data_IF_852593768481
#
_entry.id   IF_852593768481
#
_cell.length_a   1.000
_cell.length_b   1.000
_cell.length_c   1.000
_cell.angle_alpha   90.00
_cell.angle_beta   90.00
_cell.angle_gamma   90.00
#
_symmetry.space_group_name_H-M   'P 1'
#
loop_
_entity.id
_entity.type
_entity.pdbx_description
1 polymer ?
#
# COMPACT_ATOMS: atom_id res chain seq x y z
N UNK A 1 39.41 -6.48 43.00
CA UNK A 1 38.42 -5.89 41.46
C UNK A 1 37.47 -7.16 41.12
N UNK A 2 37.82 -8.69 41.72
CA UNK A 2 36.34 -9.48 40.85
C UNK A 2 34.74 -8.58 41.71
N UNK A 3 34.55 -8.30 43.20
CA UNK A 3 33.27 -7.70 43.26
C UNK A 3 32.94 -6.47 42.73
N UNK A 4 33.70 -5.51 42.20
CA UNK A 4 33.49 -4.24 41.72
C UNK A 4 33.18 -4.78 40.28
N UNK A 5 33.83 -5.36 39.78
CA UNK A 5 33.18 -5.85 38.02
C UNK A 5 32.18 -6.68 38.55
N UNK A 6 31.71 -7.38 39.13
CA UNK A 6 30.02 -8.05 38.85
C UNK A 6 29.38 -6.74 39.37
N UNK A 7 29.50 -5.79 40.18
CA UNK A 7 28.74 -4.79 40.48
C UNK A 7 28.73 -3.99 38.82
N UNK A 8 29.46 -3.65 38.07
CA UNK A 8 29.16 -2.82 37.34
C UNK A 8 28.81 -3.80 36.51
N UNK A 9 28.71 -4.93 35.86
CA UNK A 9 28.13 -6.39 35.30
C UNK A 9 26.61 -6.11 35.55
N UNK A 10 26.41 -5.81 36.69
CA UNK A 10 24.76 -6.12 37.01
C UNK A 10 24.26 -4.52 37.28
N UNK A 11 24.78 -3.90 37.30
CA UNK A 11 24.18 -2.34 36.75
C UNK A 11 24.03 -1.90 35.30
N UNK A 12 24.76 -2.39 34.72
CA UNK A 12 24.56 -2.44 33.26
C UNK A 12 23.71 -3.42 32.67
N UNK A 13 24.02 -4.43 33.09
CA UNK A 13 22.52 -5.82 32.52
C UNK A 13 21.95 -5.37 32.89
N UNK A 14 21.07 -5.04 34.02
CA UNK A 14 19.95 -4.12 34.71
C UNK A 14 19.48 -2.82 34.49
N UNK A 15 20.14 -2.06 33.58
CA UNK A 15 19.95 -1.03 32.77
C UNK A 15 19.82 -1.03 31.35
N UNK A 16 20.08 -2.08 30.89
CA UNK A 16 19.34 -2.30 29.65
C UNK A 16 17.71 -2.35 29.67
N UNK A 17 17.09 -1.84 28.13
CA UNK A 17 15.85 -2.03 27.84
C UNK A 17 15.28 -3.02 27.05
N UNK A 18 16.30 -3.74 26.93
CA UNK A 18 15.58 -4.91 26.36
C UNK A 18 15.93 -6.40 27.15
N UNK A 19 14.92 -7.24 27.03
CA UNK A 19 14.88 -8.44 28.30
C UNK A 19 15.80 -8.90 28.10
N UNK A 20 16.95 -9.22 28.57
CA UNK A 20 18.01 -10.55 28.50
C UNK A 20 17.77 -11.41 29.66
N UNK A 21 18.39 -12.49 29.20
CA UNK A 21 18.30 -13.91 30.13
C UNK A 21 19.97 -14.72 30.02
N UNK A 22 20.34 -14.73 31.09
CA UNK A 22 21.62 -15.71 30.96
C UNK A 22 21.39 -16.95 31.39
N UNK A 23 21.85 -18.11 30.46
CA UNK A 23 21.46 -19.20 30.47
C UNK A 23 22.45 -20.44 30.61
N UNK A 24 22.77 -21.09 31.73
CA UNK A 24 23.94 -22.41 32.03
C UNK A 24 23.70 -23.42 30.41
N UNK A 25 24.26 -24.43 30.74
CA UNK A 25 24.57 -25.59 29.76
C UNK A 25 23.15 -26.51 29.90
N UNK A 26 22.13 -26.23 31.10
CA UNK A 26 21.22 -27.04 31.19
C UNK A 26 19.89 -26.50 31.29
N UNK A 27 20.56 -24.71 30.20
CA UNK A 27 19.17 -23.84 30.17
C UNK A 27 18.40 -23.61 31.79
N UNK A 28 18.88 -23.31 32.52
CA UNK A 28 18.53 -23.19 33.55
C UNK A 28 19.07 -21.54 33.65
N UNK A 29 18.04 -20.41 34.40
CA UNK A 29 18.42 -18.96 34.16
C UNK A 29 19.26 -18.88 35.54
N UNK A 30 20.47 -18.85 34.94
CA UNK A 30 21.35 -17.93 35.78
C UNK A 30 21.01 -16.54 36.39
N UNK A 31 20.20 -15.62 35.81
CA UNK A 31 20.53 -14.31 35.59
C UNK A 31 19.56 -13.32 34.39
N UNK A 32 18.59 -12.83 35.09
CA UNK A 32 17.71 -11.97 34.11
C UNK A 32 17.76 -10.65 34.76
N UNK A 33 17.35 -10.04 33.93
CA UNK A 33 17.60 -8.05 33.74
C UNK A 33 16.45 -7.78 34.24
N UNK A 34 16.20 -6.53 34.55
CA UNK A 34 14.70 -5.94 34.98
C UNK A 34 13.66 -5.82 33.66
N UNK A 35 14.54 -5.78 32.75
CA UNK A 35 13.37 -5.35 31.49
C UNK A 35 12.71 -6.85 31.67
N UNK A 36 13.28 -8.11 31.29
CA UNK A 36 12.78 -9.25 31.58
C UNK A 36 11.92 -9.96 32.46
N UNK A 37 11.58 -9.27 33.80
CA UNK A 37 11.13 -9.27 34.92
C UNK A 37 9.82 -8.50 34.63
N UNK A 38 10.19 -7.46 33.99
CA UNK A 38 8.93 -6.59 33.56
C UNK A 38 8.43 -6.72 32.56
N UNK A 39 8.77 -7.31 31.63
CA UNK A 39 8.07 -7.44 30.48
C UNK A 39 6.67 -8.58 30.44
N UNK A 40 7.81 -9.64 31.01
CA UNK A 40 7.03 -11.49 31.51
C UNK A 40 6.34 -11.46 32.52
N UNK A 41 5.85 -10.09 33.28
CA UNK A 41 5.71 -10.44 34.66
C UNK A 41 6.03 -11.10 35.38
N UNK A 42 7.24 -11.56 35.87
CA UNK A 42 7.64 -12.69 36.50
C UNK A 42 8.55 -11.98 37.71
N UNK A 43 9.39 -12.73 38.90
CA UNK A 43 9.97 -12.58 39.84
C UNK A 43 10.97 -13.33 39.59
N UNK A 44 12.45 -12.32 39.76
CA UNK A 44 13.64 -12.99 40.42
C UNK A 44 13.95 -13.82 40.73
N UNK A 45 12.77 -14.88 41.98
CA UNK A 45 12.88 -15.58 42.62
C UNK A 45 12.23 -16.84 41.81
N UNK A 46 11.22 -16.48 40.91
CA UNK A 46 10.66 -17.94 40.59
C UNK A 46 11.48 -17.94 39.12
N UNK A 47 11.75 -17.16 38.82
CA UNK A 47 13.02 -17.48 37.43
C UNK A 47 14.33 -17.66 37.49
N UNK A 48 15.28 -17.20 38.24
CA UNK A 48 16.35 -17.38 38.43
C UNK A 48 16.66 -18.90 39.40
N UNK A 49 17.65 -19.67 38.73
CA UNK A 49 17.51 -21.04 38.93
C UNK A 49 16.95 -22.35 38.88
N UNK A 50 15.65 -21.84 37.61
CA UNK A 50 14.60 -22.71 37.28
C UNK A 50 15.20 -22.92 35.62
N UNK A 51 14.90 -24.03 35.31
CA UNK A 51 14.77 -24.32 33.57
C UNK A 51 14.11 -22.97 32.64
N UNK A 52 14.22 -22.56 32.10
CA UNK A 52 13.64 -21.45 31.04
C UNK A 52 12.20 -22.19 30.68
N UNK A 53 11.93 -23.24 30.13
CA UNK A 53 11.29 -24.38 29.79
C UNK A 53 9.89 -24.15 30.39
N UNK A 54 10.23 -24.60 32.10
CA UNK A 54 9.23 -24.82 33.14
C UNK A 54 8.79 -22.93 33.62
N UNK A 55 9.42 -21.98 32.88
CA UNK A 55 8.87 -20.98 33.60
C UNK A 55 7.84 -20.54 33.38
N UNK A 56 6.80 -19.73 34.36
CA UNK A 56 5.78 -18.93 34.32
C UNK A 56 4.10 -20.27 33.89
N UNK A 57 4.57 -21.29 34.90
CA UNK A 57 3.77 -22.76 34.10
C UNK A 57 4.14 -23.53 32.93
N UNK A 58 5.19 -23.58 32.39
CA UNK A 58 5.19 -23.91 30.87
C UNK A 58 4.73 -23.66 30.21
N UNK A 59 5.15 -21.97 30.02
CA UNK A 59 4.81 -20.51 28.71
C UNK A 59 5.60 -20.70 28.27
N UNK A 60 7.14 -20.87 28.92
CA UNK A 60 7.78 -20.71 27.77
C UNK A 60 8.73 -21.99 27.17
N UNK A 61 7.63 -23.21 27.11
CA UNK A 61 7.99 -24.60 26.72
C UNK A 61 7.70 -24.66 25.05
N UNK A 62 8.26 -23.52 24.06
CA UNK A 62 7.97 -22.63 22.87
C UNK A 62 8.52 -23.71 22.12
N UNK A 63 8.57 -24.45 21.18
CA UNK A 63 8.71 -25.40 20.18
C UNK A 63 9.98 -24.81 19.46
N UNK A 64 9.48 -23.36 18.60
CA UNK A 64 10.93 -22.72 18.77
C UNK A 64 11.57 -22.11 19.37
N UNK A 65 11.67 -22.42 20.44
CA UNK A 65 12.84 -21.71 21.39
C UNK A 65 13.45 -23.11 21.92
N UNK A 66 13.05 -23.88 22.03
CA UNK A 66 13.76 -25.37 21.68
C UNK A 66 14.76 -25.39 20.88
N UNK A 67 14.13 -24.93 19.50
CA UNK A 67 14.69 -25.75 18.43
C UNK A 67 16.15 -24.45 18.16
N UNK A 68 15.72 -23.24 18.95
CA UNK A 68 16.50 -22.63 18.37
C UNK A 68 17.95 -22.67 19.80
N UNK A 69 17.93 -23.14 20.89
CA UNK A 69 18.70 -23.26 21.75
C UNK A 69 18.98 -24.69 21.76
N UNK A 70 18.65 -26.25 21.50
CA UNK A 70 18.94 -27.37 21.76
C UNK A 70 19.51 -27.49 20.34
N UNK A 71 19.37 -27.33 18.98
CA UNK A 71 19.48 -27.59 17.72
C UNK A 71 20.56 -26.81 17.20
N UNK A 72 20.18 -25.54 16.93
CA UNK A 72 20.21 -24.20 15.97
C UNK A 72 21.91 -23.27 16.55
N UNK A 73 21.79 -23.31 18.10
CA UNK A 73 22.32 -22.69 18.77
C UNK A 73 24.12 -23.64 18.95
N UNK A 74 23.70 -25.11 19.42
CA UNK A 74 24.71 -25.72 19.58
C UNK A 74 25.60 -25.76 18.07
N UNK A 75 25.59 -25.55 16.89
CA UNK A 75 26.19 -25.32 15.76
C UNK A 75 26.93 -23.93 15.20
N UNK A 76 25.87 -23.07 15.84
CA UNK A 76 26.47 -22.15 15.80
C UNK A 76 26.63 -20.87 16.83
N UNK A 77 27.59 -20.12 16.68
CA UNK A 77 28.04 -19.11 18.19
C UNK A 77 27.17 -17.73 18.14
N UNK A 78 26.42 -17.36 17.52
CA UNK A 78 25.73 -16.49 17.49
C UNK A 78 24.32 -16.52 16.63
N UNK A 79 23.24 -16.59 17.13
CA UNK A 79 22.04 -16.23 15.81
C UNK A 79 21.25 -14.82 16.14
N UNK A 80 20.63 -14.22 15.73
CA UNK A 80 20.27 -12.77 15.47
C UNK A 80 18.72 -13.24 14.55
N UNK A 81 17.59 -12.82 15.01
CA UNK A 81 16.60 -12.15 14.51
C UNK A 81 15.45 -13.67 13.96
N UNK A 82 15.59 -14.52 15.22
CA UNK A 82 14.70 -15.70 15.18
C UNK A 82 13.55 -15.20 16.02
N UNK A 83 12.28 -15.56 14.77
CA UNK A 83 11.09 -14.86 14.93
C UNK A 83 10.57 -16.31 16.25
N UNK A 84 9.63 -15.66 17.26
CA UNK A 84 9.00 -16.64 17.57
C UNK A 84 7.72 -16.15 18.15
N UNK A 85 6.32 -16.43 17.72
CA UNK A 85 5.12 -16.16 18.05
C UNK A 85 4.66 -17.14 19.28
N UNK A 86 4.26 -16.32 20.10
CA UNK A 86 3.22 -17.06 21.30
C UNK A 86 2.78 -16.11 22.35
N UNK A 87 1.63 -16.95 22.77
CA UNK A 87 0.67 -16.41 23.32
C UNK A 87 1.03 -16.92 25.19
N UNK A 88 1.40 -16.18 25.26
CA UNK A 88 1.03 -15.58 27.53
C UNK A 88 -0.28 -15.75 28.01
N UNK A 89 -0.34 -16.57 29.20
CA UNK A 89 -1.72 -16.05 29.83
C UNK A 89 -2.07 -15.09 30.28
N UNK A 90 -0.85 -14.12 30.85
CA UNK A 90 -1.03 -12.79 31.35
C UNK A 90 -0.46 -11.11 30.29
N UNK A 91 0.01 -11.97 29.60
CA UNK A 91 0.68 -10.82 28.39
C UNK A 91 0.22 -10.77 27.02
N UNK A 92 -1.09 -12.03 26.51
CA UNK A 92 -1.36 -12.13 25.48
C UNK A 92 -0.41 -12.22 24.63
N UNK A 93 -0.32 -12.12 23.40
CA UNK A 93 0.15 -12.34 21.97
C UNK A 93 1.42 -11.79 21.92
N UNK A 94 2.42 -12.53 21.37
CA UNK A 94 4.07 -11.43 21.94
C UNK A 94 4.45 -12.17 20.58
N UNK A 95 4.97 -11.46 19.68
CA UNK A 95 6.07 -12.05 18.70
C UNK A 95 7.23 -11.46 19.14
N UNK A 96 8.20 -12.57 19.16
CA UNK A 96 9.38 -12.00 19.70
C UNK A 96 10.40 -12.33 18.52
N UNK A 97 11.66 -11.60 18.76
CA UNK A 97 12.70 -11.36 18.18
C UNK A 97 13.91 -12.36 19.04
N UNK A 98 14.60 -13.11 18.98
CA UNK A 98 15.42 -13.77 19.65
C UNK A 98 16.71 -13.60 18.99
N UNK A 99 17.69 -13.55 19.95
CA UNK A 99 19.19 -13.03 19.65
C UNK A 99 19.90 -13.64 20.75
N UNK A 100 20.80 -14.78 20.24
CA UNK A 100 21.11 -15.82 20.94
C UNK A 100 22.92 -16.08 21.04
N UNK A 101 23.60 -16.34 21.85
CA UNK A 101 24.74 -16.28 22.08
C UNK A 101 25.87 -16.66 22.95
N UNK A 102 26.60 -17.87 22.33
CA UNK A 102 27.19 -18.43 23.51
C UNK A 102 28.66 -18.02 23.80
N UNK A 103 28.81 -17.82 25.29
CA UNK A 103 30.07 -17.38 25.99
C UNK A 103 30.59 -18.42 26.66
N UNK A 104 31.71 -18.43 26.10
CA UNK A 104 33.07 -19.24 26.73
C UNK A 104 33.74 -18.47 27.61
N UNK A 105 33.57 -19.08 29.09
CA UNK A 105 35.20 -19.07 29.79
C UNK A 105 36.32 -19.69 29.57
N UNK A 106 36.89 -20.01 29.32
CA UNK A 106 38.17 -20.47 29.56
C UNK A 106 38.56 -21.16 30.75
N UNK A 107 38.57 -20.48 31.74
CA UNK A 107 39.12 -20.84 32.84
C UNK A 107 38.36 -21.93 33.91
N UNK A 108 37.18 -22.34 33.57
CA UNK A 108 36.24 -22.76 34.16
C UNK A 108 35.40 -23.96 33.18
N UNK A 109 35.60 -23.62 31.90
CA UNK A 109 34.78 -24.51 30.92
C UNK A 109 33.48 -24.27 31.12
N UNK A 110 32.88 -23.19 31.38
CA UNK A 110 31.51 -22.77 32.19
C UNK A 110 31.32 -22.24 30.46
N UNK A 111 30.01 -23.03 29.92
CA UNK A 111 29.42 -22.45 29.06
C UNK A 111 28.07 -21.70 29.52
N UNK A 112 28.10 -20.14 28.96
CA UNK A 112 26.31 -19.75 29.20
C UNK A 112 26.39 -19.45 27.48
N UNK A 113 24.61 -19.06 27.62
CA UNK A 113 24.33 -18.23 26.50
C UNK A 113 23.27 -17.27 27.18
N UNK A 114 23.69 -16.18 26.20
CA UNK A 114 23.28 -15.13 26.63
C UNK A 114 21.75 -14.91 25.29
N UNK A 115 20.73 -14.90 26.19
CA UNK A 115 19.31 -14.61 25.09
C UNK A 115 19.08 -13.11 25.73
N UNK A 116 18.73 -12.35 24.38
CA UNK A 116 17.99 -10.93 24.28
C UNK A 116 16.77 -11.56 23.79
N UNK A 117 15.78 -10.72 24.51
CA UNK A 117 14.26 -10.68 23.31
C UNK A 117 13.58 -9.46 23.19
N UNK A 118 13.99 -9.11 21.89
CA UNK A 118 12.69 -8.18 21.36
C UNK A 118 11.55 -8.48 20.88
N UNK A 119 10.81 -7.50 21.85
CA UNK A 119 9.11 -7.48 21.80
C UNK A 119 9.00 -6.48 20.56
N UNK A 120 8.46 -7.73 19.02
CA UNK A 120 8.62 -6.80 17.92
C UNK A 120 6.93 -6.82 17.84
N UNK A 121 6.18 -7.07 18.58
CA UNK A 121 4.39 -7.38 17.92
C UNK A 121 3.77 -6.13 17.48
N UNK A 122 4.26 -4.77 18.07
CA UNK A 122 3.73 -3.62 17.70
C UNK A 122 3.83 -3.60 16.03
N UNK A 123 5.42 -3.58 15.86
CA UNK A 123 6.11 -3.56 15.06
C UNK A 123 5.66 -4.25 13.53
N UNK A 124 5.01 -5.19 13.92
CA UNK A 124 4.91 -6.77 12.90
C UNK A 124 3.39 -6.80 12.86
N UNK A 125 2.74 -5.92 13.69
CA UNK A 125 1.50 -5.86 13.82
C UNK A 125 1.22 -4.55 12.91
N UNK A 126 1.93 -3.63 12.82
CA UNK A 126 1.59 -2.45 11.76
C UNK A 126 2.06 -2.48 10.61
N UNK A 127 2.99 -3.41 10.05
CA UNK A 127 3.75 -3.86 9.26
C UNK A 127 3.04 -4.88 8.24
N UNK A 128 2.37 -5.50 9.07
CA UNK A 128 1.06 -6.76 8.50
C UNK A 128 -0.34 -5.72 7.68
N UNK A 129 -0.70 -4.96 8.74
CA UNK A 129 -1.70 -4.37 8.57
C UNK A 129 -1.47 -2.98 7.36
N UNK A 130 -0.02 -2.41 7.38
CA UNK A 130 -0.11 -1.99 6.26
C UNK A 130 0.16 -1.79 5.05
N UNK A 131 0.89 -3.58 4.67
CA UNK A 131 1.04 -4.16 3.67
C UNK A 131 0.04 -4.47 3.16
N UNK A 132 -1.49 -5.26 3.98
CA UNK A 132 -2.74 -5.42 3.52
C UNK A 132 -3.37 -3.98 3.04
N UNK A 133 -2.76 -2.71 3.63
CA UNK A 133 -3.71 -1.88 3.14
C UNK A 133 -3.20 -1.35 1.82
N UNK A 134 -1.78 -1.30 1.39
CA UNK A 134 -1.10 -1.23 -0.09
C UNK A 134 -1.88 -1.93 -0.81
N UNK A 135 -1.50 -3.34 -0.76
CA UNK A 135 -2.06 -4.16 -1.36
C UNK A 135 -3.77 -3.90 -1.76
N UNK A 136 -4.79 -3.95 -1.09
CA UNK A 136 -5.69 -3.43 -1.17
C UNK A 136 -5.90 -2.08 -2.23
N UNK A 137 -5.03 -1.29 -1.62
CA UNK A 137 -5.31 0.41 -2.72
C UNK A 137 -4.45 -0.10 -3.52
N UNK A 138 -3.55 -0.64 -3.72
CA UNK A 138 -2.68 -0.62 -5.27
C UNK A 138 -3.99 -1.74 -5.94
N UNK A 139 -4.55 -3.18 -6.02
CA UNK A 139 -5.80 -3.09 -6.42
C UNK A 139 -7.19 -2.34 -6.87
N UNK A 140 -6.93 -1.54 -6.27
CA UNK A 140 -8.57 -0.69 -6.45
C UNK A 140 -8.06 0.18 -7.41
N UNK A 141 -6.80 1.02 -7.10
CA UNK A 141 -6.15 1.85 -8.65
C UNK A 141 -5.95 1.15 -9.62
N UNK A 142 -5.62 -0.04 -9.52
CA UNK A 142 -5.23 -1.09 -11.20
C UNK A 142 -6.85 -0.89 -11.66
N UNK A 143 -7.69 -1.28 -10.72
CA UNK A 143 -9.38 -1.39 -11.56
C UNK A 143 -9.48 0.09 -11.61
N UNK A 144 -9.59 0.67 -11.27
CA UNK A 144 -10.08 2.25 -11.54
C UNK A 144 -9.38 2.89 -12.82
N UNK A 145 -8.03 2.63 -12.88
CA UNK A 145 -7.08 2.96 -14.02
C UNK A 145 -7.87 2.03 -15.60
N UNK A 146 -7.87 1.22 -15.23
CA UNK A 146 -8.43 0.27 -16.63
C UNK A 146 -10.21 0.94 -16.54
N UNK A 147 -11.08 1.16 -15.50
CA UNK A 147 -12.05 1.76 -16.00
C UNK A 147 -11.58 3.06 -16.55
N UNK A 148 -10.89 4.03 -16.47
CA UNK A 148 -10.48 5.09 -16.93
C UNK A 148 -10.27 4.86 -18.36
N UNK A 149 -9.77 4.12 -18.81
CA UNK A 149 -8.79 3.69 -19.91
C UNK A 149 -9.94 3.40 -21.05
N UNK A 150 -10.56 2.73 -20.74
CA UNK A 150 -11.73 1.87 -21.26
C UNK A 150 -12.51 3.11 -21.50
N UNK A 151 -13.12 3.91 -20.25
CA UNK A 151 -14.01 5.06 -20.85
C UNK A 151 -13.35 6.35 -21.54
N UNK A 152 -12.11 6.51 -21.55
CA UNK A 152 -11.13 7.48 -22.53
C UNK A 152 -11.30 6.44 -23.85
N UNK A 153 -11.43 5.37 -24.58
CA UNK A 153 -11.32 4.90 -25.51
C UNK A 153 -13.03 5.23 -26.23
N UNK A 154 -13.92 4.95 -25.38
CA UNK A 154 -15.64 5.18 -25.96
C UNK A 154 -15.31 6.71 -26.37
N UNK A 155 -14.99 7.57 -25.21
CA UNK A 155 -14.96 8.88 -25.79
C UNK A 155 -14.22 9.61 -26.99
N UNK A 156 -13.30 8.88 -27.00
CA UNK A 156 -12.19 9.05 -28.93
C UNK A 156 -12.85 8.52 -29.46
N UNK A 157 -13.35 7.13 -29.64
CA UNK A 157 -14.58 6.63 -30.45
C UNK A 157 -15.70 7.33 -30.93
N UNK A 158 -16.51 7.90 -29.83
CA UNK A 158 -17.66 8.94 -30.03
C UNK A 158 -17.45 10.17 -30.69
N UNK A 159 -16.10 10.70 -30.28
CA UNK A 159 -15.56 12.20 -31.11
C UNK A 159 -15.33 11.94 -32.89
N UNK A 160 -14.67 10.62 -32.81
CA UNK A 160 -14.29 10.32 -34.13
C UNK A 160 -15.64 10.11 -34.83
N UNK A 161 -16.84 9.48 -34.55
CA UNK A 161 -18.17 9.51 -35.26
C UNK A 161 -18.51 10.48 -35.11
N UNK A 162 -18.76 11.66 -34.01
CA UNK A 162 -19.27 12.77 -34.43
C UNK A 162 -18.51 13.56 -35.16
N UNK A 163 -17.45 13.49 -35.66
CA UNK A 163 -16.53 14.11 -36.17
C UNK A 163 -17.13 13.97 -37.60
N UNK A 164 -17.32 12.56 -38.29
CA UNK A 164 -17.85 11.87 -39.70
C UNK A 164 -19.13 12.56 -40.07
N UNK A 165 -19.83 12.76 -39.00
CA UNK A 165 -21.46 12.82 -39.50
C UNK A 165 -21.09 14.40 -38.96
N UNK A 166 -20.47 14.91 -38.74
CA UNK A 166 -20.61 16.75 -39.03
C UNK A 166 -20.02 16.99 -40.63
N UNK A 167 -18.63 16.24 -41.07
CA UNK A 167 -18.53 16.33 -42.52
C UNK A 167 -19.50 15.94 -43.07
N UNK A 168 -20.24 14.69 -42.99
CA UNK A 168 -21.22 14.40 -43.51
C UNK A 168 -22.17 15.66 -44.08
N UNK A 169 -22.58 16.08 -42.84
CA UNK A 169 -23.98 16.76 -42.93
C UNK A 169 -23.00 17.99 -43.16
N UNK A 170 -21.92 18.67 -43.43
CA UNK A 170 -21.44 19.75 -44.14
C UNK A 170 -21.71 19.56 -45.55
N UNK A 171 -21.26 18.87 -45.80
CA UNK A 171 -21.26 18.06 -47.48
C UNK A 171 -22.36 18.32 -48.38
N UNK A 172 -23.35 17.47 -47.27
CA UNK A 172 -24.77 17.29 -47.94
C UNK A 172 -25.80 18.69 -48.18
N UNK A 173 -25.17 19.37 -46.98
CA UNK A 173 -25.47 20.93 -46.66
C UNK A 173 -25.33 21.70 -48.26
N UNK A 174 -23.88 21.66 -48.36
CA UNK A 174 -23.69 21.89 -49.20
C UNK A 174 -23.71 21.70 -50.95
N UNK A 175 -24.40 20.24 -50.66
CA UNK A 175 -25.07 19.65 -52.04
C UNK A 175 -26.43 20.18 -52.30
N UNK A 176 -27.41 20.40 -50.97
CA UNK A 176 -28.45 21.27 -51.43
C UNK A 176 -28.65 22.12 -51.87
N UNK A 177 -27.51 23.27 -51.10
CA UNK A 177 -27.66 24.64 -51.57
C UNK A 177 -27.16 24.64 -53.12
N UNK A 178 -26.19 24.24 -53.43
CA UNK A 178 -26.48 24.10 -55.09
C UNK A 178 -27.61 23.67 -55.66
N UNK A 179 -27.76 22.94 -55.36
CA UNK A 179 -29.53 22.19 -56.58
C UNK A 179 -30.39 23.12 -56.29
N UNK A 180 -30.73 24.11 -54.91
CA UNK A 180 -31.43 25.15 -54.59
C UNK A 180 -31.18 26.28 -55.65
N UNK A 181 -29.99 26.60 -55.89
CA UNK A 181 -29.56 27.58 -56.25
C UNK A 181 -29.44 27.05 -58.15
N UNK A 182 -29.38 26.18 -58.62
CA UNK A 182 -29.88 25.95 -59.89
C UNK A 182 -31.40 25.59 -59.96
N UNK A 183 -32.11 25.16 -59.25
CA UNK A 183 -33.61 24.97 -59.22
C UNK A 183 -34.23 26.89 -59.06
N UNK A 184 -33.74 27.79 -58.50
CA UNK A 184 -33.93 28.90 -58.53
C UNK A 184 -33.08 29.54 -59.20
N UNK A 185 -32.67 29.75 -60.52
CA UNK A 185 -31.64 30.56 -61.16
C UNK A 185 -33.21 31.35 -61.84
N UNK A 186 -32.69 32.49 -61.54
CA UNK A 186 -34.05 33.74 -62.37
C UNK A 186 -33.43 33.78 -63.90
N UNK A 187 -32.54 32.54 -63.86
CA UNK A 187 -32.77 32.75 -65.98
C UNK A 187 -33.76 32.84 -66.78
N UNK A 188 -34.87 32.11 -65.81
CA UNK A 188 -35.86 32.25 -66.49
C UNK A 188 -36.97 33.15 -66.58
N UNK A 189 -36.23 34.29 -66.02
CA UNK A 189 -37.23 35.90 -66.28
C UNK A 189 -36.35 36.81 -66.89
N UNK A 190 -36.95 36.70 -68.33
CA UNK A 190 -36.12 37.47 -69.02
C UNK A 190 -36.97 39.38 -69.28
N UNK A 191 -35.79 39.66 -68.63
CA UNK A 191 -36.34 41.42 -68.33
C UNK A 191 -34.70 42.13 -67.72
N UNK A 192 -34.46 43.20 -68.49
CA UNK A 192 -32.86 43.92 -68.27
C UNK A 192 -33.11 45.43 -68.35
N UNK A 193 -34.59 45.82 -67.71
CA UNK A 193 -34.83 46.86 -67.24
C UNK A 193 -34.26 47.40 -65.93
N UNK A 194 -34.10 48.92 -65.25
CA UNK A 194 -33.53 48.93 -63.95
C UNK A 194 -34.52 48.40 -63.04
N UNK A 195 -35.92 48.23 -63.64
CA UNK A 195 -36.88 48.52 -62.50
C UNK A 195 -37.02 46.87 -62.52
N UNK A 196 -36.68 45.83 -63.40
CA UNK A 196 -36.62 44.03 -63.22
C UNK A 196 -35.29 43.75 -62.14
N UNK A 197 -34.24 44.50 -62.41
CA UNK A 197 -32.78 44.56 -61.80
C UNK A 197 -33.38 44.92 -60.21
N UNK A 198 -33.65 45.79 -59.97
CA UNK A 198 -33.59 46.23 -58.76
C UNK A 198 -34.89 44.85 -57.71
N UNK A 199 -35.54 44.56 -58.42
CA UNK A 199 -36.35 43.64 -57.75
C UNK A 199 -35.82 42.34 -57.98
N UNK A 200 -35.15 41.83 -58.39
CA UNK A 200 -33.70 40.96 -58.25
C UNK A 200 -33.01 40.81 -57.65
N UNK A 201 -32.72 42.25 -57.11
CA UNK A 201 -32.13 42.42 -55.89
C UNK A 201 -32.61 42.55 -54.41
N UNK A 202 -33.95 43.10 -54.59
CA UNK A 202 -34.63 42.50 -53.56
C UNK A 202 -34.77 41.54 -53.29
N UNK A 203 -35.05 40.69 -53.84
CA UNK A 203 -35.72 39.17 -54.01
C UNK A 203 -34.47 38.64 -53.56
N UNK A 204 -33.08 38.54 -53.54
CA UNK A 204 -32.03 38.08 -52.98
C UNK A 204 -31.82 38.43 -51.61
N UNK A 205 -31.93 39.64 -51.34
CA UNK A 205 -31.58 40.41 -49.87
C UNK A 205 -32.91 39.70 -49.00
N UNK A 206 -33.95 39.12 -49.41
CA UNK A 206 -35.00 39.06 -48.57
C UNK A 206 -34.92 37.01 -48.49
N UNK A 207 -34.20 36.75 -49.71
CA UNK A 207 -34.57 35.10 -49.90
C UNK A 207 -33.65 34.48 -49.04
N UNK A 208 -32.77 35.23 -48.40
CA UNK A 208 -32.55 34.68 -47.20
C UNK A 208 -32.88 34.74 -45.88
N UNK A 209 -34.29 35.23 -45.67
CA UNK A 209 -34.82 35.55 -44.50
C UNK A 209 -36.40 34.85 -44.79
N UNK A 210 -37.05 34.96 -43.62
CA UNK A 210 -38.33 34.15 -43.64
C UNK A 210 -39.80 35.00 -43.86
N UNK A 211 -39.12 35.52 -44.57
CA UNK A 211 -40.14 36.82 -44.92
C UNK A 211 -41.10 36.72 -45.38
N UNK A 212 -42.28 36.50 -45.71
CA UNK A 212 -43.44 36.66 -46.69
C UNK A 212 -43.25 38.01 -47.80
N UNK A 213 -43.25 37.50 -49.09
CA UNK A 213 -43.13 39.06 -49.81
C UNK A 213 -44.09 38.86 -50.61
N UNK A 214 -44.84 40.36 -50.76
CA UNK A 214 -46.35 40.52 -51.68
C UNK A 214 -45.29 41.02 -52.93
N UNK A 215 -45.45 40.42 -54.13
CA UNK A 215 -45.27 41.47 -55.36
C UNK A 215 -46.60 41.92 -56.08
N UNK A 216 -46.49 43.06 -56.28
CA UNK A 216 -47.59 43.66 -56.77
C UNK A 216 -47.53 44.37 -58.03
N UNK A 217 -47.83 43.68 -59.51
CA UNK A 217 -47.62 44.50 -60.48
C UNK A 217 -48.89 45.33 -61.05
N UNK A 218 -48.67 45.81 -62.12
CA UNK A 218 -49.62 46.84 -63.06
C UNK A 218 -49.95 45.70 -63.63
#
# INVERSE_FOLDING_TARGET
MEKVFLKYFDDVFGSLREPLVLLDNDFKVVKANKAFYRTFGVKPGDTEGNVIYDLGNRQWDIPRLRELLETILPQNTVFNDFEVEHTFENIGLKIMHLNARRIYRQKNQTRLVLLAIEDVTEREYYKRHLEELVATRTAELSTAREMAEANRQVAENALTEIKQLKDQLEAERAYLQEEIKLEFNHDNIVGKSDAIKYVFYKTEQIAETNTTVLVLGE
#
